data_IF_906880045187
#
_entry.id   IF_906880045187
#
_cell.length_a   1.000
_cell.length_b   1.000
_cell.length_c   1.000
_cell.angle_alpha   90.00
_cell.angle_beta   90.00
_cell.angle_gamma   90.00
#
_symmetry.space_group_name_H-M   'P 1'
#
loop_
_entity.id
_entity.type
_entity.pdbx_description
1 polymer ?
#
# COMPACT_ATOMS: atom_id res chain seq x y z
N UNK A 1 -11.76 4.11 -0.25
CA UNK A 1 -10.54 4.85 -0.82
C UNK A 1 -11.01 6.20 -1.64
N UNK A 2 -10.52 7.22 -1.51
CA UNK A 2 -10.92 8.33 -2.34
C UNK A 2 -10.02 8.54 -3.33
N UNK A 3 -11.11 8.19 -4.29
CA UNK A 3 -10.08 8.12 -6.49
C UNK A 3 -10.32 9.69 -6.18
N UNK A 4 -9.02 10.19 -5.75
CA UNK A 4 -8.48 11.56 -5.96
C UNK A 4 -7.89 12.04 -7.53
N UNK A 5 -8.38 12.73 -8.29
CA UNK A 5 -8.06 13.47 -9.51
C UNK A 5 -6.65 13.31 -9.51
N UNK A 6 -5.76 13.87 -8.74
CA UNK A 6 -4.23 13.60 -8.57
C UNK A 6 -3.52 12.29 -8.13
N UNK A 7 -4.70 10.85 -7.79
CA UNK A 7 -3.85 9.71 -8.34
C UNK A 7 -4.01 9.20 -9.32
N UNK A 8 -5.28 9.48 -10.21
CA UNK A 8 -5.11 9.28 -11.16
C UNK A 8 -4.00 9.89 -12.30
N UNK A 9 -3.93 11.31 -11.85
CA UNK A 9 -2.70 12.06 -12.88
C UNK A 9 -1.66 11.38 -12.68
N UNK A 10 -1.33 10.74 -11.29
CA UNK A 10 -0.10 10.17 -10.99
C UNK A 10 0.16 8.74 -11.37
N UNK A 11 -0.89 8.06 -11.46
CA UNK A 11 -0.63 6.26 -12.32
C UNK A 11 -0.69 6.57 -14.07
N UNK A 12 -1.53 7.96 -14.51
CA UNK A 12 -0.95 8.05 -15.97
C UNK A 12 0.59 8.35 -16.29
N UNK A 13 1.13 9.27 -15.13
CA UNK A 13 2.25 9.55 -15.58
C UNK A 13 3.38 8.38 -15.28
N UNK A 14 2.83 7.48 -14.07
CA UNK A 14 4.02 6.28 -14.24
C UNK A 14 3.58 5.44 -15.45
N UNK A 15 2.10 5.11 -15.66
CA UNK A 15 2.03 4.50 -16.98
C UNK A 15 2.37 4.62 -18.41
N UNK A 16 2.89 6.23 -18.44
CA UNK A 16 3.84 6.60 -19.82
C UNK A 16 4.92 6.70 -19.27
N UNK A 17 5.68 6.91 -18.20
CA UNK A 17 6.77 6.71 -18.05
C UNK A 17 7.50 5.09 -18.46
N UNK A 18 6.25 3.93 -17.78
CA UNK A 18 6.38 3.08 -18.09
C UNK A 18 6.62 1.99 -19.71
N UNK A 19 6.18 3.05 -20.56
CA UNK A 19 5.71 2.75 -21.84
C UNK A 19 7.22 3.67 -22.29
N UNK A 20 7.62 4.50 -21.80
CA UNK A 20 8.71 5.19 -22.44
C UNK A 20 10.36 3.93 -22.31
N UNK A 21 9.92 3.48 -20.84
CA UNK A 21 11.25 2.75 -20.82
C UNK A 21 11.00 1.16 -21.77
N UNK A 22 9.91 1.11 -21.65
CA UNK A 22 9.84 -0.13 -22.65
C UNK A 22 10.29 -0.01 -23.71
N UNK A 23 10.00 1.54 -24.41
CA UNK A 23 10.48 1.63 -25.82
C UNK A 23 12.15 1.77 -26.21
N UNK A 24 12.61 2.31 -25.07
CA UNK A 24 14.06 2.17 -24.87
C UNK A 24 14.75 1.14 -24.62
N UNK A 25 14.50 0.62 -23.76
CA UNK A 25 14.82 -1.38 -23.56
C UNK A 25 14.99 -1.87 -25.24
N UNK A 26 13.65 -2.09 -25.36
CA UNK A 26 13.48 -3.33 -26.09
C UNK A 26 12.87 -2.94 -27.43
N UNK A 27 13.14 -1.55 -28.10
CA UNK A 27 13.20 -0.96 -28.72
C UNK A 27 11.43 -1.00 -30.04
N UNK A 28 10.75 -2.40 -28.89
CA UNK A 28 9.31 -2.40 -29.43
C UNK A 28 8.02 -2.35 -28.22
N UNK A 29 6.79 -2.36 -28.19
CA UNK A 29 5.97 -1.91 -27.45
C UNK A 29 5.02 -3.36 -27.65
N UNK A 30 5.10 -3.95 -26.36
CA UNK A 30 4.31 -5.28 -26.21
C UNK A 30 3.65 -4.75 -25.28
N UNK A 31 2.23 -5.70 -25.70
CA UNK A 31 0.57 -5.31 -24.04
C UNK A 31 1.22 -5.62 -23.06
N UNK A 32 1.88 -7.38 -23.30
CA UNK A 32 2.15 -7.85 -22.43
C UNK A 32 3.81 -7.70 -21.66
N UNK A 33 4.88 -6.46 -22.24
CA UNK A 33 5.74 -5.73 -21.86
C UNK A 33 5.45 -5.10 -20.40
N UNK A 34 4.32 -3.88 -21.19
CA UNK A 34 3.68 -3.04 -20.32
C UNK A 34 3.08 -3.57 -19.28
N UNK A 35 2.48 -4.71 -19.35
CA UNK A 35 1.39 -5.04 -18.14
C UNK A 35 2.35 -5.82 -17.40
N UNK A 36 3.52 -6.58 -17.35
CA UNK A 36 4.43 -6.59 -16.09
C UNK A 36 5.26 -5.99 -15.80
N UNK A 37 5.82 -4.55 -16.72
CA UNK A 37 6.51 -3.76 -15.98
C UNK A 37 5.30 -2.57 -14.60
N UNK A 38 3.87 -2.31 -15.53
CA UNK A 38 3.11 -1.89 -14.41
C UNK A 38 3.03 -2.96 -12.71
N UNK A 39 2.89 -4.60 -13.33
CA UNK A 39 2.43 -5.41 -12.67
C UNK A 39 3.31 -5.25 -11.49
N UNK A 40 4.58 -5.44 -12.05
CA UNK A 40 5.61 -5.19 -10.95
C UNK A 40 5.65 -3.50 -9.95
N UNK A 41 5.34 -2.50 -10.25
CA UNK A 41 5.14 -1.67 -9.90
C UNK A 41 4.05 -1.50 -8.78
N UNK A 42 2.97 -1.62 -9.31
CA UNK A 42 1.30 -1.86 -8.69
C UNK A 42 1.80 -2.82 -7.39
N UNK A 43 2.41 -3.98 -7.46
CA UNK A 43 2.85 -5.09 -6.60
C UNK A 43 3.26 -4.18 -5.75
N UNK A 44 4.57 -3.52 -5.59
CA UNK A 44 5.33 -2.24 -5.08
C UNK A 44 4.77 -1.84 -3.84
N UNK A 45 4.02 -0.99 -4.72
CA UNK A 45 3.30 0.11 -3.85
C UNK A 45 1.62 -0.80 -3.41
N UNK A 46 1.32 -1.96 -3.90
CA UNK A 46 0.09 -2.31 -3.02
C UNK A 46 1.17 -2.84 -1.98
N UNK A 47 2.38 -3.79 -1.48
CA UNK A 47 2.64 -3.99 -0.56
C UNK A 47 2.60 -3.05 0.59
N UNK A 48 3.50 -1.53 0.17
CA UNK A 48 3.41 -0.76 1.19
C UNK A 48 2.20 -0.06 1.22
N UNK A 49 1.22 0.29 0.07
CA UNK A 49 -0.33 0.37 1.06
C UNK A 49 -1.00 -0.19 1.88
N UNK A 50 -0.77 -1.64 1.80
CA UNK A 50 -1.57 -2.81 2.54
C UNK A 50 -1.07 -2.85 3.65
N UNK A 51 0.63 -2.51 3.87
CA UNK A 51 1.37 -2.11 5.31
C UNK A 51 0.69 -1.24 5.90
N UNK A 52 1.12 0.28 5.51
CA UNK A 52 0.39 1.11 5.38
C UNK A 52 -1.12 1.72 6.81
N UNK A 53 -1.94 0.38 5.47
CA UNK A 53 -3.29 0.13 6.01
C UNK A 53 -3.45 -1.17 7.30
N UNK A 54 -2.68 -1.76 7.53
CA UNK A 54 -2.53 -2.23 8.71
C UNK A 54 -1.78 -1.92 10.18
N UNK A 55 -0.79 -0.94 9.67
CA UNK A 55 -0.32 -0.15 10.50
C UNK A 55 -1.78 0.86 10.66
N UNK A 56 -1.94 1.68 9.73
CA UNK A 56 -3.68 2.25 10.28
C UNK A 56 -4.78 2.14 10.92
N UNK A 57 -4.72 0.50 10.77
CA UNK A 57 -5.83 -0.16 11.37
C UNK A 57 -5.98 -0.35 13.05
N UNK A 58 -4.56 0.07 13.86
CA UNK A 58 -4.41 -0.31 14.91
C UNK A 58 -4.53 -1.74 15.45
N UNK A 59 -4.02 -2.40 13.99
CA UNK A 59 -3.93 -4.27 14.55
C UNK A 59 -2.30 -4.29 15.35
N UNK A 60 -1.60 -3.57 15.12
CA UNK A 60 -0.12 -3.20 15.51
C UNK A 60 -0.39 -2.87 17.40
N UNK A 61 -1.67 -1.72 17.29
CA UNK A 61 -1.75 -1.77 18.60
C UNK A 61 -2.33 -2.61 19.71
N UNK A 62 -2.96 -3.40 18.93
CA UNK A 62 -3.82 -4.59 19.67
C UNK A 62 -2.75 -5.75 19.79
N UNK A 63 -1.98 -6.17 19.01
CA UNK A 63 -0.75 -6.92 19.10
C UNK A 63 0.46 -6.77 20.12
N UNK A 64 0.43 -5.38 20.52
CA UNK A 64 1.16 -4.91 21.54
C UNK A 64 0.36 -4.72 22.49
N UNK A 65 -1.05 -4.25 22.94
CA UNK A 65 -1.41 -4.73 24.12
C UNK A 65 -1.76 -6.14 24.63
N UNK A 66 -2.21 -6.84 23.76
CA UNK A 66 -2.09 -8.61 23.69
C UNK A 66 -1.21 -8.90 24.33
N UNK A 67 0.36 -8.64 23.78
CA UNK A 67 1.67 -9.59 24.15
C UNK A 67 2.17 -8.92 25.36
N UNK A 68 1.65 -7.44 25.77
CA UNK A 68 2.13 -6.78 26.87
C UNK A 68 1.12 -7.64 28.12
N UNK A 69 -0.31 -8.03 27.73
CA UNK A 69 -1.67 -8.60 29.06
C UNK A 69 -0.87 -9.70 28.90
N UNK A 70 -0.06 -10.69 27.86
CA UNK A 70 0.22 -11.76 28.49
C UNK A 70 1.78 -12.18 29.20
N UNK A 71 2.19 -11.39 28.56
CA UNK A 71 3.70 -11.17 29.47
C UNK A 71 3.57 -10.62 30.84
N UNK A 72 2.61 -9.91 31.10
CA UNK A 72 2.71 -9.29 32.91
C UNK A 72 1.87 -10.58 33.11
N UNK A 73 2.12 -11.44 33.56
CA UNK A 73 2.12 -12.14 34.88
C UNK A 73 1.98 -11.66 36.01
N UNK A 74 0.89 -11.27 36.50
CA UNK A 74 1.09 -10.57 38.02
C UNK A 74 1.08 -9.07 38.23
N UNK A 75 0.34 -8.81 39.38
CA UNK A 75 -0.50 -7.24 39.77
C UNK A 75 0.88 -7.30 40.52
N UNK A 76 1.08 -5.60 39.90
CA UNK A 76 1.85 -4.72 40.68
C UNK A 76 0.98 -3.34 40.65
N UNK A 77 0.08 -3.01 42.30
CA UNK A 77 -0.12 -2.03 42.67
C UNK A 77 1.22 -1.17 42.75
N UNK A 78 1.22 0.18 42.00
CA UNK A 78 1.82 0.80 42.48
C UNK A 78 1.53 1.72 40.94
N UNK A 79 1.15 3.20 41.37
CA UNK A 79 1.22 4.47 41.96
C UNK A 79 1.22 5.26 40.54
N UNK A 80 1.39 4.98 39.14
CA UNK A 80 1.20 5.40 38.40
C UNK A 80 0.52 4.94 36.76
N UNK A 81 -0.54 5.35 36.77
CA UNK A 81 -1.69 5.16 35.67
C UNK A 81 -1.13 6.03 34.60
N UNK A 82 0.45 5.87 33.79
CA UNK A 82 0.84 6.39 32.77
C UNK A 82 -0.54 6.63 31.52
N UNK A 83 -2.17 7.58 31.04
CA UNK A 83 -2.87 7.36 30.41
C UNK A 83 -2.36 6.99 29.33
N UNK A 84 -2.23 5.48 29.19
CA UNK A 84 -2.19 4.09 28.29
C UNK A 84 -2.97 4.84 26.61
N UNK A 85 -2.58 5.58 25.87
CA UNK A 85 -2.77 5.98 24.86
C UNK A 85 -2.39 5.06 24.12
N UNK A 86 -3.88 3.92 23.76
CA UNK A 86 -3.71 2.12 22.97
C UNK A 86 -3.49 2.67 21.62
N UNK A 87 -3.76 3.86 21.00
CA UNK A 87 -3.40 3.92 19.79
C UNK A 87 -2.39 4.68 19.13
N UNK A 88 -1.69 4.81 19.83
CA UNK A 88 -0.07 5.80 19.52
C UNK A 88 0.18 5.36 17.96
N UNK A 89 0.80 3.89 17.65
CA UNK A 89 0.90 3.86 16.57
C UNK A 89 0.08 3.94 15.54
N UNK A 90 -1.43 3.75 15.63
CA UNK A 90 -2.31 3.79 14.51
C UNK A 90 -2.51 5.73 14.12
N UNK A 91 -2.93 6.50 15.47
CA UNK A 91 -2.49 7.97 15.03
C UNK A 91 -1.42 8.39 14.50
N UNK A 92 -0.24 8.13 14.56
CA UNK A 92 0.50 8.03 13.98
C UNK A 92 0.78 7.63 12.17
N UNK A 93 0.61 6.64 11.92
CA UNK A 93 0.51 6.51 10.49
C UNK A 93 -0.21 7.44 9.47
N UNK A 94 -1.22 7.94 10.35
CA UNK A 94 -2.35 8.90 9.66
C UNK A 94 -3.13 8.16 8.56
N UNK A 95 -3.75 8.73 7.21
CA UNK A 95 -4.44 8.77 6.13
C UNK A 95 -3.62 8.54 4.95
N UNK A 96 -1.89 8.71 4.93
CA UNK A 96 -1.36 8.56 3.77
C UNK A 96 -1.31 7.60 2.82
N UNK A 97 -1.59 5.99 3.46
CA UNK A 97 -1.62 4.88 2.93
C UNK A 97 -2.54 4.98 2.23
N UNK A 98 -3.55 5.71 2.36
CA UNK A 98 -4.44 5.52 1.02
C UNK A 98 -4.79 6.01 -0.44
N UNK A 99 -3.71 7.02 -0.35
CA UNK A 99 -3.20 7.15 -1.55
C UNK A 99 -1.98 6.30 -2.81
N UNK A 100 -1.28 5.72 -1.67
CA UNK A 100 -0.42 4.92 -2.40
C UNK A 100 -1.00 3.42 -2.73
N UNK A 101 -2.02 3.55 -1.84
CA UNK A 101 -2.73 1.82 -2.08
C UNK A 101 -4.05 2.27 -3.34
N UNK A 102 -4.72 3.60 -3.61
CA UNK A 102 -5.49 3.78 -4.79
C UNK A 102 -4.54 3.48 -6.14
N UNK A 103 -3.17 4.36 -5.48
CA UNK A 103 -2.54 4.42 -7.19
C UNK A 103 -1.93 3.23 -7.50
N UNK A 104 -1.55 2.09 -6.62
CA UNK A 104 -1.59 0.95 -6.83
C UNK A 104 -2.17 0.15 -7.17
N UNK A 105 -3.41 0.73 -7.03
CA UNK A 105 -5.14 -0.32 -7.27
C UNK A 105 -5.70 -0.12 -8.72
N UNK A 106 -5.07 1.13 -9.16
CA UNK A 106 -5.08 2.09 -10.55
C UNK A 106 -4.56 1.30 -11.60
N UNK A 107 -2.74 0.96 -11.26
CA UNK A 107 -2.26 0.55 -11.99
C UNK A 107 -2.14 -1.12 -12.19
N UNK A 108 -2.63 -1.63 -10.90
CA UNK A 108 -2.97 -3.43 -11.60
C UNK A 108 -4.26 -2.93 -12.28
N UNK A 109 -4.67 -2.47 -11.90
CA UNK A 109 -6.20 -2.52 -13.29
C UNK A 109 -6.24 -2.41 -14.48
N UNK A 110 -4.88 -1.08 -14.96
CA UNK A 110 -4.39 -1.35 -15.99
C UNK A 110 -3.37 -1.93 -16.48
N UNK A 111 -2.35 -2.92 -15.57
CA UNK A 111 -1.81 -3.90 -16.36
C UNK A 111 -2.73 -5.27 -16.50
N UNK A 112 -4.01 -5.67 -15.62
CA UNK A 112 -4.85 -6.96 -16.15
C UNK A 112 -5.11 -6.32 -17.46
N UNK A 113 -5.98 -5.23 -17.82
CA UNK A 113 -6.10 -4.44 -19.11
C UNK A 113 -5.45 -5.14 -19.98
N UNK A 114 -4.09 -4.37 -19.70
CA UNK A 114 -3.07 -4.20 -21.09
C UNK A 114 -2.93 -5.74 -21.51
N UNK A 115 -3.32 -7.41 -20.60
CA UNK A 115 -3.26 -8.41 -20.30
C UNK A 115 -4.37 -9.18 -21.01
N UNK A 116 -5.38 -8.36 -21.23
CA UNK A 116 -6.83 -8.67 -22.09
C UNK A 116 -6.33 -9.37 -23.51
N UNK A 117 -5.30 -8.29 -24.52
CA UNK A 117 -5.24 -8.61 -25.71
C UNK A 117 -4.55 -10.08 -25.72
N UNK A 118 -3.81 -10.50 -24.65
CA UNK A 118 -3.37 -11.73 -24.52
C UNK A 118 -3.88 -13.13 -24.21
N UNK A 119 -5.51 -13.21 -23.67
CA UNK A 119 -6.29 -13.96 -23.31
C UNK A 119 -7.11 -14.25 -24.45
N UNK A 120 -7.50 -13.23 -25.30
CA UNK A 120 -8.58 -12.89 -26.36
C UNK A 120 -7.64 -13.70 -27.90
#
# INVERSE_FOLDING_TARGET
MNFTKKNALVSLFIFICALVYQLIKYGSLSWTGTSNILFMIAGLLLIIGLSGLVLASGSFDFFHYSVRKTLRREPKEDGFREPLNPQALSSSVGKSYQNVLTIGLLLLGISIICLWDYIL
#
